data_IF_135232352574
#
_entry.id   IF_135232352574
#
_cell.length_a   1.000
_cell.length_b   1.000
_cell.length_c   1.000
_cell.angle_alpha   90.00
_cell.angle_beta   90.00
_cell.angle_gamma   90.00
#
_symmetry.space_group_name_H-M   'P 1'
#
loop_
_entity.id
_entity.type
_entity.pdbx_description
1 polymer ?
#
# COMPACT_ATOMS: atom_id res chain seq x y z
N UNK A 1 9.11 9.69 -16.20
CA UNK A 1 7.75 9.28 -16.20
C UNK A 1 7.67 8.84 -15.13
N UNK A 2 6.28 8.78 -14.33
CA UNK A 2 5.29 8.26 -13.16
C UNK A 2 5.28 7.20 -13.20
N UNK A 3 5.11 6.71 -11.65
CA UNK A 3 5.02 5.08 -11.74
C UNK A 3 3.08 5.58 -10.78
N UNK A 4 2.44 4.58 -10.64
CA UNK A 4 1.23 4.93 -10.27
C UNK A 4 1.12 3.26 -9.62
N UNK A 5 0.59 2.98 -8.19
CA UNK A 5 0.65 2.09 -8.04
C UNK A 5 -0.96 0.99 -7.96
N UNK A 6 -0.87 -0.20 -8.75
CA UNK A 6 -2.27 -1.09 -8.41
C UNK A 6 -2.48 -1.68 -6.87
N UNK A 7 -3.69 -1.64 -7.01
CA UNK A 7 -4.02 -2.40 -5.57
C UNK A 7 -3.79 -3.82 -5.40
N UNK A 8 -3.30 -4.56 -6.30
CA UNK A 8 -3.21 -6.20 -6.43
C UNK A 8 -1.99 -5.91 -5.76
N UNK A 9 -0.72 -4.91 -6.66
CA UNK A 9 0.68 -5.15 -6.25
C UNK A 9 1.32 -4.97 -4.77
N UNK A 10 0.32 -3.65 -4.43
CA UNK A 10 0.37 -3.36 -3.03
C UNK A 10 -0.19 -4.69 -1.62
N UNK A 11 -0.85 -5.73 -1.99
CA UNK A 11 -1.62 -6.54 -1.93
C UNK A 11 -0.45 -7.62 -1.21
N UNK A 12 -0.07 -7.39 -2.12
CA UNK A 12 1.02 -8.67 -3.13
C UNK A 12 2.63 -8.21 -2.10
N UNK A 13 2.49 -6.95 -1.85
CA UNK A 13 3.48 -6.62 -0.91
C UNK A 13 3.53 -6.82 0.59
N UNK A 14 2.10 -6.62 0.71
CA UNK A 14 1.32 -6.79 2.56
C UNK A 14 1.78 -8.27 2.98
N UNK A 15 1.60 -9.18 1.66
CA UNK A 15 2.02 -10.53 2.22
C UNK A 15 3.63 -11.34 1.87
N UNK A 16 3.97 -10.22 1.40
CA UNK A 16 5.53 -10.53 1.11
C UNK A 16 6.57 -9.85 2.02
N UNK A 17 7.63 -10.09 2.57
CA UNK A 17 8.48 -9.63 3.39
C UNK A 17 9.19 -8.33 2.74
N UNK A 18 8.92 -7.97 1.65
CA UNK A 18 9.68 -6.77 0.49
C UNK A 18 9.06 -5.68 1.06
N UNK A 19 9.91 -4.66 1.88
CA UNK A 19 9.46 -3.51 1.88
C UNK A 19 9.31 -2.50 0.94
N UNK A 20 7.93 -2.12 1.00
CA UNK A 20 7.42 -0.87 -0.08
C UNK A 20 8.68 0.41 -1.07
N UNK A 21 9.14 0.54 0.49
CA UNK A 21 10.20 1.65 0.59
C UNK A 21 11.75 0.95 -0.18
N UNK A 22 11.38 -0.34 -0.55
CA UNK A 22 13.00 -0.88 -0.52
C UNK A 22 12.74 -0.54 -2.63
N UNK A 23 11.26 -0.99 -3.11
CA UNK A 23 11.01 -0.87 -4.59
C UNK A 23 10.78 1.03 -4.68
N UNK A 24 10.66 1.57 -3.85
CA UNK A 24 10.90 3.32 -4.32
C UNK A 24 12.28 3.79 -3.98
N UNK A 25 13.31 2.89 -3.32
CA UNK A 25 14.46 3.22 -4.09
C UNK A 25 15.03 2.89 -5.17
N UNK A 26 14.45 1.14 -5.28
CA UNK A 26 15.33 0.71 -6.53
C UNK A 26 14.33 1.89 -7.99
N UNK A 27 13.69 3.02 -7.70
CA UNK A 27 13.28 3.53 -9.13
C UNK A 27 13.76 4.83 -8.68
N UNK A 28 14.77 5.14 -7.99
CA UNK A 28 15.39 6.74 -7.69
C UNK A 28 14.30 7.51 -7.66
N UNK A 29 14.61 8.42 -8.44
CA UNK A 29 13.87 9.96 -8.58
C UNK A 29 12.50 10.15 -8.90
N UNK A 30 12.37 8.69 -9.67
CA UNK A 30 10.95 8.79 -10.34
C UNK A 30 9.50 9.51 -9.53
N UNK A 31 8.78 9.87 -10.12
CA UNK A 31 7.68 10.29 -8.84
C UNK A 31 6.86 9.11 -9.06
N UNK A 32 6.44 8.77 -7.76
CA UNK A 32 5.26 7.96 -6.82
C UNK A 32 4.05 8.59 -7.10
N UNK A 33 2.80 7.69 -7.07
CA UNK A 33 1.60 7.87 -6.42
C UNK A 33 0.51 6.71 -6.53
N UNK A 34 -0.31 6.92 -5.78
CA UNK A 34 -1.41 5.48 -5.59
C UNK A 34 -2.70 6.56 -5.89
N UNK A 35 -3.87 5.53 -6.64
CA UNK A 35 -5.36 5.73 -6.97
C UNK A 35 -5.94 6.36 -5.54
N UNK A 36 -7.18 7.02 -5.67
CA UNK A 36 -7.85 7.01 -4.25
C UNK A 36 -8.97 6.20 -3.97
N UNK A 37 -8.74 5.72 -5.38
CA UNK A 37 -9.48 4.05 -5.85
C UNK A 37 -9.38 3.08 -4.67
N UNK A 38 -7.83 2.98 -5.10
CA UNK A 38 -6.65 2.05 -4.51
C UNK A 38 -7.02 1.99 -2.97
N UNK A 39 -6.57 3.20 -2.56
CA UNK A 39 -6.79 3.36 -1.08
C UNK A 39 -7.96 3.06 -0.41
N UNK A 40 -9.52 2.87 -1.39
CA UNK A 40 -10.58 2.66 -0.83
C UNK A 40 -10.43 0.76 -0.89
N UNK A 41 -10.02 0.74 -1.88
CA UNK A 41 -9.86 -0.87 -1.78
C UNK A 41 -8.93 -1.37 -0.97
N UNK A 42 -8.06 -0.85 -0.43
CA UNK A 42 -7.15 -1.53 0.64
C UNK A 42 -7.97 -1.20 2.05
N UNK A 43 -8.70 -0.02 1.93
CA UNK A 43 -9.24 0.43 3.22
C UNK A 43 -10.68 -0.97 3.18
N UNK A 44 -11.28 -1.51 2.35
CA UNK A 44 -12.37 -2.06 1.85
C UNK A 44 -11.77 -3.60 2.64
N UNK A 45 -10.40 -3.92 2.03
CA UNK A 45 -9.76 -5.25 2.78
C UNK A 45 -9.76 -5.51 3.66
N UNK A 46 -9.17 -3.82 5.01
CA UNK A 46 -9.06 -3.73 6.38
C UNK A 46 -10.82 -4.43 6.48
N UNK A 47 -11.43 -3.59 6.62
CA UNK A 47 -12.96 -4.18 6.87
C UNK A 47 -13.56 -5.15 6.30
N UNK A 48 -13.38 -6.09 5.40
CA UNK A 48 -13.06 -7.40 5.43
C UNK A 48 -12.52 -8.50 6.02
N UNK A 49 -11.41 -8.24 6.62
CA UNK A 49 -11.03 -8.97 7.49
C UNK A 49 -11.86 -9.92 8.08
N UNK A 50 -11.38 -11.57 8.36
CA UNK A 50 -12.07 -12.44 9.25
C UNK A 50 -12.01 -12.43 10.62
N UNK A 51 -10.72 -11.70 11.12
CA UNK A 51 -10.30 -11.52 12.21
C UNK A 51 -9.86 -10.43 12.93
N UNK A 52 -9.73 -10.37 14.15
CA UNK A 52 -8.94 -8.89 14.59
C UNK A 52 -7.56 -9.16 14.52
N UNK A 53 -6.91 -9.67 14.53
CA UNK A 53 -5.29 -9.98 14.83
C UNK A 53 -5.42 -9.39 12.59
N UNK A 54 -5.74 -10.11 12.10
CA UNK A 54 -5.45 -9.62 10.17
C UNK A 54 -6.15 -7.97 10.04
N UNK A 55 -7.40 -7.89 10.72
CA UNK A 55 -7.87 -6.29 10.53
C UNK A 55 -6.58 -5.24 10.80
N UNK A 56 -5.63 -5.72 12.14
CA UNK A 56 -4.52 -4.78 12.72
C UNK A 56 -3.68 -5.12 11.58
N UNK A 57 -3.47 -5.70 11.32
CA UNK A 57 -2.21 -5.95 10.55
C UNK A 57 -2.79 -5.36 8.92
N UNK A 58 -3.34 -5.78 8.54
CA UNK A 58 -3.86 -4.84 7.48
C UNK A 58 -4.08 -3.40 7.32
N UNK A 59 -4.43 -2.45 8.63
CA UNK A 59 -4.62 -1.30 9.28
C UNK A 59 -3.46 -0.69 9.18
N UNK A 60 -2.36 -1.17 9.96
CA UNK A 60 -1.34 -0.93 9.61
C UNK A 60 -0.83 -0.25 8.64
N UNK A 61 -0.68 -1.64 7.81
CA UNK A 61 0.35 -1.95 6.14
C UNK A 61 -0.44 -0.68 5.73
N UNK A 62 -1.75 -0.34 5.20
CA UNK A 62 -2.87 0.22 4.69
C UNK A 62 -2.23 1.98 5.44
N UNK A 63 -2.33 2.26 6.28
CA UNK A 63 -1.56 3.55 6.82
C UNK A 63 -0.41 3.83 6.12
N UNK A 64 0.68 2.57 6.46
CA UNK A 64 1.63 2.85 5.84
C UNK A 64 2.12 3.12 4.64
N UNK A 65 1.46 2.73 3.68
CA UNK A 65 0.75 2.79 2.44
C UNK A 65 0.80 4.79 1.83
N UNK A 66 -0.64 4.73 2.78
CA UNK A 66 -0.71 6.08 2.43
C UNK A 66 0.12 7.07 3.23
N UNK A 67 0.83 7.16 4.21
CA UNK A 67 1.85 8.26 4.61
C UNK A 67 3.15 8.20 3.23
N UNK A 68 3.56 7.16 2.70
CA UNK A 68 4.56 7.35 1.97
C UNK A 68 3.87 7.43 0.65
N UNK A 69 2.77 7.31 0.24
CA UNK A 69 2.51 6.95 -1.76
C UNK A 69 1.84 8.57 -1.54
N UNK A 70 0.92 9.08 -0.68
CA UNK A 70 0.04 10.06 -0.55
C UNK A 70 1.26 11.34 -0.09
N UNK A 71 1.88 11.85 -0.85
CA UNK A 71 2.47 13.12 -0.66
C UNK A 71 1.38 14.56 -0.54
N UNK A 72 1.13 15.17 0.96
CA UNK A 72 0.41 16.26 0.93
C UNK A 72 1.60 17.34 1.08
#
# INVERSE_FOLDING_TARGET
MGVIFDTSVLIALERNPSPLEQLIRERGDEPFGISIITVSELLHGVHRADSEKRRLKRESYVEKVILILIKL
#
